data_IF_756895418340
#
_entry.id   IF_756895418340
#
_cell.length_a   1.000
_cell.length_b   1.000
_cell.length_c   1.000
_cell.angle_alpha   90.00
_cell.angle_beta   90.00
_cell.angle_gamma   90.00
#
_symmetry.space_group_name_H-M   'P 1'
#
loop_
_entity.id
_entity.type
_entity.pdbx_description
1 polymer ?
#
# COMPACT_ATOMS: atom_id res chain seq x y z
N UNK A 1 14.19 -1.26 3.54
CA UNK A 1 13.78 -1.42 4.85
C UNK A 1 13.07 -2.85 4.90
N UNK A 2 13.20 -3.74 6.20
CA UNK A 2 13.04 -5.25 6.14
C UNK A 2 12.46 -5.06 8.08
N UNK A 3 11.20 -6.00 7.78
CA UNK A 3 10.22 -6.14 9.27
C UNK A 3 10.39 -8.02 9.34
N UNK A 4 10.95 -8.62 9.95
CA UNK A 4 11.02 -10.15 10.35
C UNK A 4 10.28 -10.31 11.36
N UNK A 5 8.89 -10.87 11.31
CA UNK A 5 8.20 -10.94 12.68
C UNK A 5 8.84 -11.54 13.82
N UNK A 6 9.65 -12.40 13.66
CA UNK A 6 10.62 -13.41 14.37
C UNK A 6 12.03 -12.87 14.75
N UNK A 7 12.89 -11.98 14.26
CA UNK A 7 13.91 -11.34 14.08
C UNK A 7 14.32 -9.94 14.41
N UNK A 8 12.80 -9.06 14.29
CA UNK A 8 13.08 -7.92 14.74
C UNK A 8 13.31 -6.93 13.17
N UNK A 9 13.32 -5.66 13.47
CA UNK A 9 13.35 -5.04 12.74
C UNK A 9 14.95 -4.47 12.04
N UNK A 10 14.57 -4.03 10.70
CA UNK A 10 15.86 -3.94 10.14
C UNK A 10 16.26 -2.77 8.88
N UNK A 11 17.06 -1.62 9.16
CA UNK A 11 17.02 -0.68 8.12
C UNK A 11 18.13 -0.83 7.37
N UNK A 12 18.42 -1.23 5.92
CA UNK A 12 19.51 -1.39 5.50
C UNK A 12 20.33 -2.40 6.08
N UNK A 13 19.61 -3.50 6.26
CA UNK A 13 20.45 -4.46 7.43
C UNK A 13 21.32 -4.56 8.43
N UNK A 14 21.21 -2.91 9.26
CA UNK A 14 20.98 -2.73 10.45
C UNK A 14 20.05 -3.05 11.31
N UNK A 15 19.64 -3.70 12.75
CA UNK A 15 18.61 -3.94 13.45
C UNK A 15 18.78 -2.90 14.30
N UNK A 16 17.30 -2.48 14.43
CA UNK A 16 17.01 -1.59 15.55
C UNK A 16 15.49 -1.86 16.15
N UNK A 17 15.27 -0.91 17.11
CA UNK A 17 13.99 -1.57 17.64
C UNK A 17 13.23 -1.13 16.34
N UNK A 18 12.16 -1.28 16.86
CA UNK A 18 10.26 -1.39 16.23
C UNK A 18 10.03 0.27 16.43
N UNK A 19 10.21 0.64 17.19
CA UNK A 19 10.19 2.99 17.46
C UNK A 19 10.80 3.00 16.49
N UNK A 20 12.57 2.88 16.25
CA UNK A 20 12.70 3.64 15.70
C UNK A 20 12.62 3.62 14.02
N UNK A 21 12.33 1.76 13.96
CA UNK A 21 12.02 1.39 12.68
C UNK A 21 10.31 2.26 12.47
N UNK A 22 9.38 2.77 13.20
CA UNK A 22 8.34 3.37 12.24
C UNK A 22 8.55 4.78 12.59
N UNK A 23 9.55 5.25 13.38
CA UNK A 23 9.86 6.76 12.96
C UNK A 23 10.87 6.62 11.94
N UNK A 24 11.75 6.36 11.46
CA UNK A 24 12.31 6.33 10.28
C UNK A 24 11.32 5.85 8.89
N UNK A 25 10.23 5.26 8.93
CA UNK A 25 9.31 4.43 7.96
C UNK A 25 8.33 6.13 7.59
N UNK A 26 7.51 6.55 9.16
CA UNK A 26 7.05 7.43 8.32
C UNK A 26 7.74 9.36 7.88
N UNK A 27 8.70 9.42 8.59
CA UNK A 27 9.89 10.28 7.80
C UNK A 27 10.00 10.08 6.68
N UNK A 28 11.09 9.12 6.05
CA UNK A 28 10.86 8.41 4.31
C UNK A 28 9.18 8.84 4.19
N UNK A 29 8.31 8.51 3.93
CA UNK A 29 7.17 8.63 3.70
C UNK A 29 6.41 9.89 3.50
N UNK A 30 7.15 10.60 4.41
CA UNK A 30 6.28 11.94 4.12
C UNK A 30 7.76 13.16 3.16
N UNK A 31 8.28 12.04 3.15
CA UNK A 31 10.02 12.85 2.00
C UNK A 31 9.77 12.33 0.61
N UNK A 32 9.13 13.13 -0.11
CA UNK A 32 8.73 12.92 -1.95
C UNK A 32 10.03 12.69 -2.73
N UNK A 33 11.09 12.89 -2.21
CA UNK A 33 12.63 12.37 -2.76
C UNK A 33 13.08 10.84 -2.10
N UNK A 34 12.26 10.62 -1.16
CA UNK A 34 12.94 9.04 -0.67
C UNK A 34 11.95 8.05 -1.35
N UNK A 35 12.67 7.21 -1.96
CA UNK A 35 12.17 5.86 -2.62
C UNK A 35 12.54 4.84 -1.21
N UNK A 36 11.96 3.93 -1.05
CA UNK A 36 11.73 2.97 -0.54
C UNK A 36 10.95 1.19 -0.56
N UNK A 37 11.38 0.50 -0.25
CA UNK A 37 10.95 -0.97 -0.14
C UNK A 37 10.67 -1.87 1.04
N UNK A 38 9.76 -1.96 1.67
CA UNK A 38 9.27 -2.15 2.67
C UNK A 38 8.96 -4.08 2.81
N UNK A 39 9.46 -4.68 3.60
CA UNK A 39 9.46 -6.57 3.39
C UNK A 39 8.86 -6.69 4.76
N UNK A 40 7.91 -7.03 4.58
CA UNK A 40 6.68 -7.61 6.16
C UNK A 40 6.45 -8.58 5.82
N UNK A 41 6.10 -9.60 6.97
CA UNK A 41 5.38 -10.78 6.36
C UNK A 41 3.84 -10.43 7.08
N UNK A 42 3.90 -9.69 8.31
CA UNK A 42 2.36 -9.59 8.77
C UNK A 42 1.94 -8.49 9.95
N UNK A 43 3.11 -7.88 10.17
CA UNK A 43 3.38 -5.97 10.91
C UNK A 43 2.27 -4.98 10.64
N UNK A 44 2.63 -4.68 9.28
CA UNK A 44 1.86 -3.82 8.48
C UNK A 44 0.37 -4.18 8.60
N UNK A 45 -0.43 -5.07 8.80
CA UNK A 45 -1.77 -5.36 8.91
C UNK A 45 -2.41 -4.72 10.68
N UNK A 46 -1.51 -4.38 11.65
CA UNK A 46 -1.71 -3.69 12.61
C UNK A 46 -1.88 -1.95 12.96
N UNK A 47 -2.85 -1.48 12.31
CA UNK A 47 -2.66 -0.31 12.91
C UNK A 47 -1.40 0.90 12.46
N UNK A 48 -0.53 0.20 11.73
CA UNK A 48 0.41 1.30 11.06
C UNK A 48 0.13 2.36 10.26
N UNK A 49 0.22 3.85 10.41
CA UNK A 49 0.23 4.41 9.19
C UNK A 49 1.87 4.96 8.79
N UNK A 50 1.50 4.41 8.06
CA UNK A 50 2.96 5.00 6.92
C UNK A 50 2.10 5.66 5.39
N UNK A 51 2.50 6.99 5.48
CA UNK A 51 2.62 7.91 4.52
C UNK A 51 3.55 7.47 3.43
N UNK A 52 2.85 8.25 2.28
CA UNK A 52 3.32 8.12 0.97
C UNK A 52 3.59 6.79 0.35
N UNK A 53 3.09 5.61 1.03
CA UNK A 53 2.78 4.14 0.17
C UNK A 53 2.08 4.64 -0.97
N UNK A 54 2.34 4.36 -2.29
CA UNK A 54 2.06 4.58 -3.47
C UNK A 54 1.88 2.72 -4.22
N UNK A 55 2.22 1.61 -3.60
CA UNK A 55 2.41 0.69 -4.06
C UNK A 55 2.16 -0.57 -3.26
N UNK A 56 2.05 -1.80 -3.07
CA UNK A 56 2.39 -3.08 -2.74
C UNK A 56 2.29 -4.26 -3.55
N UNK A 57 3.06 -5.14 -3.04
CA UNK A 57 3.29 -6.57 -4.23
C UNK A 57 3.01 -7.91 -2.80
N UNK A 58 1.77 -8.33 -3.17
CA UNK A 58 1.20 -9.71 -2.24
C UNK A 58 2.48 -10.53 -3.13
N UNK A 59 2.89 -10.86 -2.05
CA UNK A 59 4.12 -12.07 -2.55
C UNK A 59 3.09 -13.68 -1.83
N UNK A 60 2.05 -13.71 -0.72
CA UNK A 60 1.54 -14.72 -0.66
C UNK A 60 -0.02 -14.23 -0.73
N UNK A 61 -0.26 -15.46 -0.60
CA UNK A 61 -2.05 -15.57 -0.18
C UNK A 61 -2.70 -15.12 1.15
N UNK A 62 -3.36 -14.27 1.11
CA UNK A 62 -4.22 -13.68 1.92
C UNK A 62 -5.22 -14.07 2.07
N UNK A 63 -6.15 -13.74 3.40
CA UNK A 63 -7.12 -13.95 3.85
C UNK A 63 -7.93 -12.14 3.04
N UNK A 64 -9.28 -12.08 2.90
CA UNK A 64 -10.16 -11.07 2.46
C UNK A 64 -9.71 -9.41 3.22
N UNK A 65 -9.83 -10.10 4.59
CA UNK A 65 -9.33 -8.70 5.71
C UNK A 65 -8.24 -8.30 5.49
N UNK A 66 -7.19 -9.32 6.04
CA UNK A 66 -5.80 -8.77 5.33
C UNK A 66 -5.14 -7.99 4.16
N UNK A 67 -6.05 -8.31 3.35
CA UNK A 67 -6.16 -8.23 2.05
C UNK A 67 -6.44 -6.33 1.91
N UNK A 68 -7.97 -6.19 2.44
CA UNK A 68 -8.49 -5.15 2.31
C UNK A 68 -7.85 -3.63 3.15
N UNK A 69 -6.77 -4.72 4.46
CA UNK A 69 -6.21 -3.86 5.19
C UNK A 69 -5.00 -3.14 4.34
N UNK A 70 -4.66 -3.85 3.74
CA UNK A 70 -3.12 -4.19 2.90
C UNK A 70 -3.62 -2.81 1.73
N UNK A 71 -4.49 -2.85 0.94
CA UNK A 71 -5.31 -2.12 -0.18
C UNK A 71 -5.46 -0.98 0.25
N UNK A 72 -6.07 -0.82 1.50
CA UNK A 72 -6.78 0.50 2.02
C UNK A 72 -5.08 1.67 2.49
N UNK A 73 -4.05 0.96 2.92
CA UNK A 73 -3.14 1.84 2.97
C UNK A 73 -2.06 2.34 1.92
N UNK A 74 -2.56 1.57 0.58
CA UNK A 74 -1.76 2.08 -0.61
C UNK A 74 -3.02 2.88 -1.23
N UNK A 75 -4.09 2.64 -0.83
CA UNK A 75 -5.18 3.85 -1.64
C UNK A 75 -5.55 4.96 -0.78
N UNK A 76 -4.87 4.95 0.53
CA UNK A 76 -4.89 6.78 1.16
C UNK A 76 -4.35 7.70 0.89
N UNK A 77 -5.12 8.45 0.35
CA UNK A 77 -4.55 9.93 0.11
C UNK A 77 -3.72 10.42 0.77
N UNK A 78 -2.80 10.89 -0.15
CA UNK A 78 -1.46 12.20 0.34
C UNK A 78 -2.58 13.00 1.41
N UNK A 79 -1.51 13.04 2.74
CA UNK A 79 -1.92 14.39 3.20
C UNK A 79 -2.07 15.53 2.47
N UNK A 80 -1.57 15.88 1.97
CA UNK A 80 -1.53 17.26 1.17
C UNK A 80 -2.64 17.42 0.54
N UNK A 81 -3.04 16.29 0.08
CA UNK A 81 -4.11 15.99 -0.78
C UNK A 81 -5.35 16.06 0.05
N UNK A 82 -5.32 15.26 0.34
CA UNK A 82 -6.34 15.72 1.95
C UNK A 82 -6.60 16.95 2.13
N UNK A 83 -5.59 17.52 2.64
CA UNK A 83 -5.61 18.91 3.18
C UNK A 83 -6.45 19.43 1.97
N UNK A 84 -5.84 20.00 0.67
CA UNK A 84 -6.29 20.53 -0.39
C UNK A 84 -8.09 20.33 -0.77
N UNK A 85 -8.26 19.13 -0.78
CA UNK A 85 -9.65 18.56 -0.40
C UNK A 85 -10.84 19.15 0.58
N UNK A 86 -10.22 19.30 1.44
CA UNK A 86 -10.29 19.69 3.08
C UNK A 86 -10.94 21.25 2.82
N UNK A 87 -9.87 22.32 2.15
CA UNK A 87 -10.05 23.66 2.01
C UNK A 87 -10.90 24.21 0.27
N UNK A 88 -11.06 22.59 -0.35
CA UNK A 88 -12.01 23.25 -1.65
C UNK A 88 -10.87 23.41 -2.44
N UNK A 89 -9.47 23.20 -2.33
CA UNK A 89 -8.67 23.91 -3.54
C UNK A 89 -8.62 22.48 -4.68
N UNK A 90 -8.93 21.36 -4.27
CA UNK A 90 -9.25 20.04 -5.07
C UNK A 90 -10.46 19.72 -4.92
N UNK A 91 -11.14 19.27 -6.23
CA UNK A 91 -12.20 18.11 -6.33
C UNK A 91 -12.31 17.15 -6.43
N UNK A 92 -13.35 16.21 -5.60
CA UNK A 92 -13.16 15.00 -5.48
C UNK A 92 -13.62 14.47 -6.88
N UNK A 93 -12.43 13.61 -7.35
CA UNK A 93 -12.70 12.53 -8.24
C UNK A 93 -11.89 13.40 -9.62
N UNK A 94 -11.23 14.22 -9.98
CA UNK A 94 -10.71 15.22 -10.60
C UNK A 94 -9.07 14.46 -10.40
N UNK A 95 -8.51 13.49 -10.64
CA UNK A 95 -7.31 12.75 -10.19
C UNK A 95 -6.43 13.50 -11.09
N UNK A 96 -5.96 14.57 -12.02
CA UNK A 96 -4.93 14.82 -13.03
C UNK A 96 -4.28 15.93 -11.56
N UNK A 97 -5.11 16.51 -10.82
CA UNK A 97 -4.58 17.43 -9.92
C UNK A 97 -4.29 16.63 -8.18
N UNK A 98 -4.31 15.55 -8.12
CA UNK A 98 -3.86 14.61 -6.85
C UNK A 98 -2.22 14.68 -6.92
N UNK A 99 -1.31 14.90 -5.98
CA UNK A 99 -0.04 14.22 -6.11
C UNK A 99 0.24 12.71 -6.21
N UNK A 100 -1.27 12.11 -5.50
CA UNK A 100 -1.18 10.62 -5.58
C UNK A 100 -2.43 10.57 -5.83
N UNK A 101 -2.93 9.94 -7.04
CA UNK A 101 -3.89 10.14 -7.72
C UNK A 101 -4.89 8.48 -7.61
N UNK A 102 -3.85 7.22 -7.56
CA UNK A 102 -3.77 5.97 -7.33
C UNK A 102 -3.02 5.17 -6.26
N UNK A 103 -3.16 4.12 -5.89
CA UNK A 103 -2.60 3.12 -5.81
C UNK A 103 -2.45 1.66 -6.33
N UNK A 104 -1.40 1.09 -6.42
CA UNK A 104 -0.84 -0.09 -7.23
C UNK A 104 -0.73 -0.97 -6.55
N UNK A 105 -1.52 -2.12 -6.75
CA UNK A 105 -1.38 -3.70 -5.92
C UNK A 105 -0.97 -4.35 -6.85
N UNK A 106 0.47 -4.95 -7.31
CA UNK A 106 0.78 -6.23 -7.60
C UNK A 106 0.65 -7.41 -7.48
N UNK A 107 0.08 -8.00 -8.07
CA UNK A 107 0.13 -9.88 -8.06
C UNK A 107 0.85 -10.57 -8.75
N UNK A 108 2.14 -11.11 -8.38
CA UNK A 108 3.02 -11.99 -9.18
C UNK A 108 1.92 -13.55 -9.53
N UNK A 109 1.74 -13.77 -10.79
CA UNK A 109 1.08 -15.08 -11.43
C UNK A 109 2.58 -15.55 -11.97
N UNK A 110 2.90 -16.88 -11.54
CA UNK A 110 3.64 -17.46 -12.47
C UNK A 110 3.27 -18.59 -12.56
N UNK A 111 2.58 -18.98 -13.92
CA UNK A 111 2.17 -20.69 -13.88
C UNK A 111 0.97 -20.59 -12.76
N UNK A 112 0.79 -21.80 -12.27
CA UNK A 112 -0.20 -21.50 -11.20
C UNK A 112 0.01 -20.94 -10.21
N UNK A 113 0.99 -20.78 -9.79
CA UNK A 113 1.35 -19.87 -8.52
C UNK A 113 0.78 -18.23 -8.82
N UNK A 114 -0.26 -17.95 -7.61
CA UNK A 114 -0.99 -16.47 -7.26
C UNK A 114 -2.21 -16.56 -7.73
N UNK A 115 -2.84 -17.45 -8.82
CA UNK A 115 -4.24 -17.18 -9.19
C UNK A 115 -5.16 -17.31 -8.53
N UNK A 116 -5.34 -17.81 -7.05
CA UNK A 116 -5.93 -17.75 -5.96
C UNK A 116 -5.78 -16.11 -5.40
N UNK A 117 -4.92 -15.99 -5.54
CA UNK A 117 -4.43 -14.44 -5.04
C UNK A 117 -5.13 -13.30 -5.83
N UNK A 118 -4.74 -13.70 -7.26
CA UNK A 118 -5.14 -12.51 -8.26
C UNK A 118 -6.96 -12.76 -8.36
N UNK A 119 -7.42 -13.75 -8.31
CA UNK A 119 -8.73 -13.88 -8.20
C UNK A 119 -9.36 -13.35 -6.90
N UNK A 120 -8.96 -13.53 -5.94
CA UNK A 120 -9.32 -12.57 -4.65
C UNK A 120 -9.25 -11.35 -4.53
N UNK A 121 -8.06 -10.58 -5.05
CA UNK A 121 -8.16 -9.76 -5.21
C UNK A 121 -9.41 -9.03 -6.11
N UNK A 122 -9.23 -9.17 -6.88
CA UNK A 122 -10.42 -8.62 -8.22
C UNK A 122 -11.67 -8.78 -7.32
N UNK A 123 -12.35 -9.92 -6.68
CA UNK A 123 -13.29 -10.18 -6.14
C UNK A 123 -13.69 -8.89 -4.99
N UNK A 124 -12.06 -8.52 -3.94
CA UNK A 124 -11.86 -7.76 -3.08
C UNK A 124 -12.30 -5.99 -3.67
N UNK A 125 -11.33 -6.55 -4.70
CA UNK A 125 -11.75 -4.74 -5.44
C UNK A 125 -13.28 -4.53 -5.86
N UNK A 126 -13.94 -5.34 -6.57
CA UNK A 126 -15.07 -5.25 -6.93
C UNK A 126 -16.36 -5.25 -5.98
N UNK A 127 -16.56 -6.10 -4.93
CA UNK A 127 -16.86 -5.92 -3.44
C UNK A 127 -16.79 -4.86 -2.55
N UNK A 128 -15.26 -4.46 -2.56
CA UNK A 128 -15.47 -3.42 -1.27
C UNK A 128 -14.77 -1.94 -1.24
N UNK A 129 -14.58 -1.91 -3.14
CA UNK A 129 -13.87 -0.76 -3.48
C UNK A 129 -14.25 -0.13 -4.57
N UNK A 130 -15.33 -0.60 -5.14
CA UNK A 130 -16.13 -0.36 -6.79
C UNK A 130 -16.91 0.64 -5.67
N UNK A 131 -17.11 2.05 -5.36
CA UNK A 131 -17.82 3.74 -5.66
C UNK A 131 -17.37 3.95 -6.67
N UNK A 132 -17.64 4.10 -7.96
CA UNK A 132 -16.81 5.44 -8.88
C UNK A 132 -15.96 5.20 -9.98
N UNK A 133 -14.98 4.25 -9.67
CA UNK A 133 -14.00 4.11 -10.74
C UNK A 133 -13.64 2.70 -11.00
N UNK A 134 -13.52 1.98 -12.28
CA UNK A 134 -14.02 0.51 -12.52
C UNK A 134 -12.30 0.71 -12.16
N UNK A 135 -12.01 -0.29 -10.87
CA UNK A 135 -10.08 -0.85 -11.38
C UNK A 135 -9.85 -1.03 -12.58
N UNK A 136 -8.82 -0.83 -13.06
CA UNK A 136 -7.74 -1.07 -14.22
C UNK A 136 -6.99 -2.38 -14.33
N UNK A 137 -7.62 -3.21 -14.77
CA UNK A 137 -6.56 -4.27 -14.47
C UNK A 137 -5.97 -4.43 -15.80
N UNK A 138 -4.81 -4.25 -15.69
CA UNK A 138 -3.42 -5.15 -16.76
C UNK A 138 -2.68 -6.21 -16.08
N UNK A 139 -3.31 -6.86 -17.36
CA UNK A 139 -2.86 -8.38 -16.93
C UNK A 139 -1.65 -8.41 -18.21
N UNK A 140 -0.41 -8.18 -17.94
CA UNK A 140 0.91 -8.35 -19.05
C UNK A 140 1.08 -9.96 -18.89
N UNK A 141 0.95 -10.68 -20.34
CA UNK A 141 1.41 -11.87 -21.10
C UNK A 141 2.75 -11.73 -20.92
#
# INVERSE_FOLDING_TARGET
>A
MCIRDRYGAFINDTKVSRDVFFETLTAYGKDPDKKFIILHYSILSEGINCPGLTSCILMRNMDVIQMCQTIGRVIRLDAGDREKLNNGELVSGDLRNYSKAFGVVHVPVYENVGIATAKRLESVVEEVFVQGNAAVSVIKK
#
